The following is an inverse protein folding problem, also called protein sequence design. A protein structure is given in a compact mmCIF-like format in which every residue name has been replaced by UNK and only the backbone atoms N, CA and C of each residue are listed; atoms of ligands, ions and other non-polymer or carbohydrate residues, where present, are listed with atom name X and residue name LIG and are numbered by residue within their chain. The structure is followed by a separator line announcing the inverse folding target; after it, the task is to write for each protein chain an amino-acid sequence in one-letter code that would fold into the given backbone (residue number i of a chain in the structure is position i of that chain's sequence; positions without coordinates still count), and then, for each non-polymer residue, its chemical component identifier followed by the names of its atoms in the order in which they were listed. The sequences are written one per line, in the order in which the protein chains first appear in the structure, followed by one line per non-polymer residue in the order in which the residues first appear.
data_IF_964973867583
#
_entry.id   IF_964973867583
#
_cell.length_a   1.000
_cell.length_b   1.000
_cell.length_c   1.000
_cell.angle_alpha   90.00
_cell.angle_beta   90.00
_cell.angle_gamma   90.00
#
_symmetry.space_group_name_H-M   'P 1'
#
loop_
_entity.id
_entity.type
_entity.pdbx_description
1 polymer ?
#
# COMPACT_ATOMS: atom_id res chain seq x y z
N UNK A 1 25.23 -62.98 -20.44
CA UNK A 1 25.02 -61.47 -20.59
C UNK A 1 23.90 -61.07 -21.38
N UNK A 2 23.10 -62.06 -22.18
CA UNK A 2 21.77 -61.39 -22.87
C UNK A 2 20.55 -61.20 -21.32
N UNK A 3 20.49 -61.92 -20.63
CA UNK A 3 19.81 -62.40 -19.50
C UNK A 3 19.93 -60.31 -18.66
N UNK A 4 20.89 -60.40 -18.90
CA UNK A 4 21.18 -58.87 -17.89
C UNK A 4 20.76 -57.95 -18.62
N UNK A 5 20.54 -57.72 -20.36
CA UNK A 5 19.86 -56.75 -21.12
C UNK A 5 18.99 -56.91 -21.50
N UNK A 6 17.89 -57.83 -21.38
CA UNK A 6 16.55 -57.79 -21.13
C UNK A 6 15.95 -57.64 -19.71
N UNK A 7 16.66 -57.70 -18.71
CA UNK A 7 16.60 -56.94 -17.32
C UNK A 7 16.43 -55.96 -17.30
N UNK A 8 17.83 -54.94 -18.00
CA UNK A 8 17.61 -53.47 -18.05
C UNK A 8 16.88 -52.90 -19.15
N UNK A 9 16.18 -53.54 -19.90
CA UNK A 9 15.37 -53.18 -21.30
C UNK A 9 14.07 -53.04 -20.24
N UNK A 10 13.57 -54.49 -19.82
CA UNK A 10 12.39 -54.12 -19.08
C UNK A 10 12.49 -53.05 -18.08
N UNK A 11 13.04 -52.64 -17.35
CA UNK A 11 13.47 -51.83 -16.41
C UNK A 11 13.04 -49.89 -17.29
N UNK A 12 13.70 -50.01 -18.45
CA UNK A 12 13.70 -48.87 -18.96
C UNK A 12 12.50 -48.37 -19.59
N UNK A 13 11.24 -49.65 -19.92
CA UNK A 13 9.83 -50.04 -20.53
C UNK A 13 9.18 -49.63 -19.53
N UNK A 14 9.45 -49.37 -18.10
CA UNK A 14 8.70 -49.23 -16.98
C UNK A 14 8.88 -48.04 -16.80
N UNK A 15 10.13 -47.19 -16.92
CA UNK A 15 10.70 -45.77 -16.31
C UNK A 15 9.44 -45.14 -17.66
N UNK A 16 9.95 -45.27 -18.52
CA UNK A 16 9.36 -44.58 -19.75
C UNK A 16 7.76 -44.61 -19.33
N UNK A 17 7.00 -45.40 -19.32
CA UNK A 17 5.40 -45.40 -18.61
C UNK A 17 5.50 -44.64 -17.81
N UNK A 18 6.42 -44.88 -16.44
CA UNK A 18 5.99 -43.85 -15.62
C UNK A 18 6.25 -42.37 -15.57
N UNK A 19 7.63 -42.03 -16.64
CA UNK A 19 7.82 -40.75 -16.89
C UNK A 19 6.25 -39.83 -17.94
N UNK A 20 5.78 -41.00 -18.29
CA UNK A 20 4.30 -40.53 -19.70
C UNK A 20 3.48 -40.19 -18.18
N UNK A 21 3.65 -41.41 -17.81
CA UNK A 21 2.37 -40.73 -16.19
C UNK A 21 2.60 -39.63 -15.18
N UNK A 22 3.74 -39.61 -15.29
CA UNK A 22 4.33 -38.01 -14.25
C UNK A 22 3.78 -36.63 -15.38
N UNK A 23 4.51 -37.01 -16.56
CA UNK A 23 3.95 -36.02 -17.48
C UNK A 23 2.52 -35.72 -17.44
N UNK A 24 1.53 -36.61 -18.00
CA UNK A 24 0.20 -36.19 -17.91
C UNK A 24 0.05 -35.49 -16.83
N UNK A 25 0.47 -35.55 -15.49
CA UNK A 25 -0.34 -35.51 -14.22
C UNK A 25 0.19 -34.34 -13.78
N UNK A 26 1.87 -33.85 -13.99
CA UNK A 26 2.22 -32.50 -14.04
C UNK A 26 1.27 -31.42 -15.31
N UNK A 27 0.73 -31.72 -16.06
CA UNK A 27 0.12 -31.12 -16.84
C UNK A 27 -1.37 -30.64 -16.19
N UNK A 28 -1.65 -31.35 -15.64
CA UNK A 28 -2.96 -31.46 -15.04
C UNK A 28 -2.55 -30.49 -14.22
N UNK A 29 -1.98 -31.01 -12.97
CA UNK A 29 -1.54 -29.82 -11.87
C UNK A 29 -1.37 -28.28 -12.52
N UNK A 30 -0.64 -28.25 -13.78
CA UNK A 30 -0.21 -26.94 -13.93
C UNK A 30 -1.75 -26.01 -14.83
N UNK A 31 -2.07 -26.73 -15.40
CA UNK A 31 -3.59 -26.51 -15.36
C UNK A 31 -4.82 -25.63 -14.23
N UNK A 32 -4.60 -26.37 -13.08
CA UNK A 32 -5.53 -26.81 -12.16
C UNK A 32 -4.94 -25.90 -11.47
N UNK A 33 -3.56 -25.23 -11.41
CA UNK A 33 -3.03 -24.21 -10.16
C UNK A 33 -3.21 -22.77 -11.42
N UNK A 34 -2.95 -22.71 -12.01
CA UNK A 34 -3.64 -21.42 -13.60
C UNK A 34 -4.78 -21.03 -12.74
N UNK A 35 -5.78 -21.76 -12.69
CA UNK A 35 -7.13 -21.63 -12.57
C UNK A 35 -7.60 -21.40 -11.13
N UNK A 36 -6.58 -22.21 -10.27
CA UNK A 36 -6.78 -21.45 -9.02
C UNK A 36 -6.56 -19.96 -8.63
N UNK A 37 -5.09 -20.03 -9.22
CA UNK A 37 -4.31 -18.23 -9.12
C UNK A 37 -5.03 -17.65 -9.70
N UNK A 38 -6.06 -17.45 -10.71
CA UNK A 38 -6.91 -16.92 -11.31
C UNK A 38 -8.31 -16.20 -10.37
N UNK A 39 -8.98 -17.32 -9.91
CA UNK A 39 -10.17 -17.58 -9.33
C UNK A 39 -9.14 -16.40 -7.78
N UNK A 40 -8.27 -16.99 -7.55
CA UNK A 40 -7.74 -15.71 -5.95
C UNK A 40 -7.33 -14.45 -6.47
N UNK A 41 -6.55 -14.49 -7.78
CA UNK A 41 -6.42 -12.55 -7.63
C UNK A 41 -7.77 -12.28 -8.30
N UNK A 42 -8.75 -12.71 -8.54
CA UNK A 42 -10.16 -11.95 -8.75
C UNK A 42 -10.88 -11.84 -7.38
N UNK A 43 -10.90 -12.47 -6.45
CA UNK A 43 -11.69 -12.41 -4.88
C UNK A 43 -10.67 -11.74 -4.28
N UNK A 44 -8.96 -11.69 -4.19
CA UNK A 44 -8.43 -10.74 -3.30
C UNK A 44 -8.96 -9.42 -4.41
N UNK A 45 -8.80 -8.98 -5.27
CA UNK A 45 -9.77 -7.87 -5.68
C UNK A 45 -10.44 -7.27 -5.54
N UNK A 46 -11.77 -8.19 -5.86
CA UNK A 46 -12.97 -8.13 -5.48
C UNK A 46 -12.95 -7.67 -3.52
N UNK A 47 -12.24 -8.17 -2.61
CA UNK A 47 -12.13 -8.08 -1.05
C UNK A 47 -11.57 -6.53 -1.02
N UNK A 48 -10.62 -6.30 -1.62
CA UNK A 48 -10.01 -5.00 -1.98
C UNK A 48 -10.93 -4.00 -2.17
N UNK A 49 -11.14 -3.92 -3.04
CA UNK A 49 -12.22 -2.85 -3.63
C UNK A 49 -13.69 -3.00 -2.87
N UNK A 50 -14.26 -3.67 -1.96
CA UNK A 50 -14.78 -4.17 -1.24
C UNK A 50 -14.65 -3.02 -0.13
N UNK A 51 -13.55 -3.17 0.60
CA UNK A 51 -13.05 -2.85 2.13
C UNK A 51 -12.70 -1.01 1.15
N UNK A 52 -12.06 -1.31 -0.06
CA UNK A 52 -12.30 0.05 -0.08
C UNK A 52 -13.38 1.06 -0.33
N UNK A 53 -14.34 0.51 -0.58
CA UNK A 53 -15.84 1.09 -0.98
C UNK A 53 -16.58 1.07 0.71
N UNK A 54 -16.37 0.20 1.30
CA UNK A 54 -16.81 0.70 2.97
C UNK A 54 -16.14 1.60 3.91
N UNK A 55 -14.65 2.36 3.39
CA UNK A 55 -13.79 3.06 3.96
C UNK A 55 -14.89 4.43 3.70
N UNK A 56 -15.15 4.54 2.43
CA UNK A 56 -15.52 5.67 2.11
C UNK A 56 -17.11 5.45 2.34
N UNK A 57 -17.72 4.81 2.48
CA UNK A 57 -18.82 4.79 3.00
C UNK A 57 -18.98 5.54 4.33
N UNK A 58 -18.62 4.63 5.45
CA UNK A 58 -17.90 5.26 6.84
C UNK A 58 -17.61 6.84 7.05
N UNK A 59 -16.58 6.90 6.17
CA UNK A 59 -16.06 8.50 6.07
C UNK A 59 -17.48 9.39 5.70
N UNK A 60 -18.13 9.20 4.50
CA UNK A 60 -19.38 10.07 4.06
C UNK A 60 -20.62 9.67 4.88
N UNK A 61 -20.27 8.55 6.01
CA UNK A 61 -21.67 8.97 7.00
C UNK A 61 -21.09 9.25 8.28
N UNK A 62 -19.52 9.42 8.63
CA UNK A 62 -19.62 10.60 9.31
C UNK A 62 -19.57 12.28 9.35
N UNK A 63 -20.84 12.19 9.84
CA UNK A 63 -21.07 13.68 9.68
C UNK A 63 -20.63 14.49 10.49
N UNK A 64 -20.41 15.64 10.06
CA UNK A 64 -19.35 16.65 10.86
C UNK A 64 -19.98 17.74 10.95
N UNK A 65 -20.38 18.34 12.37
CA UNK A 65 -20.36 19.08 12.80
C UNK A 65 -20.41 20.82 11.98
N UNK A 66 -21.36 21.41 11.16
CA UNK A 66 -21.60 22.30 10.33
C UNK A 66 -20.54 23.19 11.16
N UNK A 67 -20.87 23.54 12.02
CA UNK A 67 -20.01 24.82 13.03
C UNK A 67 -18.33 24.86 12.89
N UNK A 68 -18.33 23.21 12.98
CA UNK A 68 -16.88 22.97 13.21
C UNK A 68 -16.30 23.18 11.78
N UNK A 69 -16.59 23.12 10.90
CA UNK A 69 -16.32 23.03 9.30
C UNK A 69 -16.16 24.66 8.92
N UNK A 70 -17.42 25.68 9.88
CA UNK A 70 -16.94 27.06 9.57
C UNK A 70 -16.10 27.84 9.66
N UNK A 71 -15.80 27.38 11.14
CA UNK A 71 -15.20 28.12 12.34
C UNK A 71 -13.31 27.39 11.52
N UNK A 72 -13.48 26.57 11.47
CA UNK A 72 -11.90 25.29 10.52
C UNK A 72 -11.91 26.60 8.90
N UNK A 73 -12.66 26.75 8.67
CA UNK A 73 -12.73 27.16 7.39
C UNK A 73 -12.09 28.52 7.47
N UNK A 74 -12.90 29.37 8.08
CA UNK A 74 -12.68 30.47 8.05
C UNK A 74 -11.18 30.80 9.16
N UNK A 75 -10.72 29.94 10.20
CA UNK A 75 -9.24 29.59 10.50
C UNK A 75 -8.14 29.78 9.38
N UNK A 76 -8.54 28.63 8.39
CA UNK A 76 -7.69 28.67 7.16
C UNK A 76 -7.68 29.74 6.78
N UNK A 77 -8.53 30.67 6.59
CA UNK A 77 -8.74 31.23 4.97
C UNK A 77 -8.28 32.99 6.10
N UNK A 78 -8.53 32.67 7.35
CA UNK A 78 -7.75 34.43 8.04
C UNK A 78 -6.42 33.97 8.17
N UNK A 79 -5.78 33.24 8.35
CA UNK A 79 -4.42 32.77 8.46
C UNK A 79 -3.37 32.48 7.07
N UNK A 80 -4.14 32.82 5.51
CA UNK A 80 -3.12 32.46 4.87
C UNK A 80 -2.77 31.52 4.61
N UNK A 81 -3.30 30.05 5.43
CA UNK A 81 -2.50 28.55 4.97
C UNK A 81 -2.82 28.16 3.86
N UNK A 82 -3.11 28.86 2.98
CA UNK A 82 -3.44 28.04 1.69
C UNK A 82 -1.98 28.79 0.54
N UNK A 83 -1.74 30.03 1.23
CA UNK A 83 -0.78 30.71 -0.55
C UNK A 83 -0.10 31.65 0.32
N UNK A 84 1.07 31.89 0.53
CA UNK A 84 2.03 32.35 0.83
C UNK A 84 1.38 33.89 0.26
N UNK A 85 1.11 35.44 0.32
CA UNK A 85 1.48 36.39 -0.55
C UNK A 85 3.36 36.13 -1.18
N UNK A 86 2.84 37.10 -2.19
CA UNK A 86 4.57 37.21 -3.03
C UNK A 86 5.36 38.42 -2.11
N UNK A 87 5.12 39.18 -1.22
CA UNK A 87 5.94 39.74 -0.35
C UNK A 87 6.36 39.13 0.95
N UNK A 88 6.37 37.88 1.39
CA UNK A 88 6.74 37.39 2.77
C UNK A 88 8.10 36.85 2.57
N UNK A 89 8.70 37.73 2.92
CA UNK A 89 10.08 37.33 3.20
C UNK A 89 10.76 36.41 4.70
N UNK A 90 11.64 35.88 4.95
CA UNK A 90 12.42 35.14 5.67
C UNK A 90 12.49 35.82 7.26
N UNK A 91 11.51 35.73 8.05
CA UNK A 91 11.80 35.87 9.15
C UNK A 91 10.01 37.08 9.31
N UNK A 92 9.74 37.41 8.61
CA UNK A 92 8.26 38.32 8.28
C UNK A 92 7.38 37.67 9.68
N UNK A 93 6.94 38.35 10.50
CA UNK A 93 6.09 38.19 11.72
C UNK A 93 4.72 37.79 11.29
N UNK A 94 4.06 38.46 10.08
CA UNK A 94 2.66 38.20 9.84
C UNK A 94 2.70 36.34 8.47
N UNK A 95 4.03 36.14 8.87
CA UNK A 95 3.87 34.66 8.85
C UNK A 95 3.31 33.50 9.13
N UNK A 96 1.80 32.84 9.25
CA UNK A 96 0.88 31.99 10.26
C UNK A 96 1.73 31.01 10.46
N UNK A 97 2.95 30.18 9.62
CA UNK A 97 3.54 29.23 10.17
C UNK A 97 4.33 29.76 11.55
N UNK A 98 4.76 28.75 12.42
CA UNK A 98 4.85 28.96 14.20
C UNK A 98 6.85 29.80 13.19
N UNK A 99 7.00 31.15 13.42
CA UNK A 99 8.28 31.75 13.75
C UNK A 99 9.07 31.33 14.12
N UNK A 100 10.30 31.29 14.15
CA UNK A 100 11.71 30.36 14.75
C UNK A 100 11.57 30.84 16.05
N UNK A 101 11.49 32.08 16.79
CA UNK A 101 10.72 32.14 17.97
C UNK A 101 9.87 31.68 18.97
N UNK A 102 8.57 31.72 17.93
CA UNK A 102 7.56 30.54 18.37
C UNK A 102 7.77 28.94 18.56
N UNK A 103 8.29 28.52 17.25
CA UNK A 103 9.31 26.94 17.52
C UNK A 103 10.06 26.95 18.66
N UNK A 104 11.49 27.90 19.36
CA UNK A 104 11.71 28.02 20.61
C UNK A 104 11.05 27.64 21.79
N UNK A 105 9.91 28.96 21.60
CA UNK A 105 8.98 28.37 22.81
C UNK A 105 8.05 27.51 22.79
N UNK A 106 8.06 26.77 21.43
CA UNK A 106 6.93 25.76 21.75
C UNK A 106 7.76 24.45 22.46
N UNK A 107 7.28 23.33 23.25
CA UNK A 107 7.49 22.54 23.83
C UNK A 107 8.68 21.35 22.51
N UNK A 108 8.67 21.38 21.21
CA UNK A 108 9.48 21.01 20.47
C UNK A 108 10.56 21.99 20.63
N UNK A 109 10.99 23.42 20.64
CA UNK A 109 12.36 23.99 20.83
C UNK A 109 12.85 23.65 22.14
N UNK A 110 12.78 22.99 23.29
CA UNK A 110 12.76 22.87 24.66
C UNK A 110 13.41 21.17 25.00
N UNK A 111 12.94 20.59 23.89
CA UNK A 111 13.28 19.10 23.21
C UNK A 111 14.70 19.46 22.75
N UNK A 112 15.78 18.61 23.00
CA UNK A 112 17.13 18.38 22.84
C UNK A 112 16.98 17.47 21.44
N UNK A 113 17.44 18.21 20.73
CA UNK A 113 17.31 17.55 19.18
C UNK A 113 16.92 16.60 18.34
N UNK A 114 17.20 16.46 16.90
CA UNK A 114 16.74 15.99 15.83
C UNK A 114 15.53 15.48 15.66
N UNK A 115 14.45 16.27 15.09
CA UNK A 115 13.28 15.59 14.63
C UNK A 115 13.43 16.44 13.10
N UNK A 116 13.77 16.07 11.68
CA UNK A 116 13.59 16.70 10.63
C UNK A 116 12.64 16.99 10.24
N UNK A 117 11.77 18.57 9.76
CA UNK A 117 10.66 18.75 9.54
C UNK A 117 10.47 18.29 8.15
N UNK A 118 9.70 17.36 8.51
CA UNK A 118 8.55 17.02 6.83
C UNK A 118 8.67 18.25 6.67
N UNK A 119 8.61 19.26 5.68
CA UNK A 119 8.07 20.06 5.06
C UNK A 119 6.92 19.24 4.07
N UNK A 120 5.70 19.47 4.43
CA UNK A 120 5.02 19.41 3.15
C UNK A 120 4.97 20.05 2.28
N UNK A 121 5.80 19.61 1.23
CA UNK A 121 5.87 20.17 -0.43
C UNK A 121 6.04 18.79 -1.38
#
# INVERSE_FOLDING_TARGET
MVRQVDFRYGKEEYIKKLDRSLFERSEVLAEQTEKLTEAFKLVSNAHFNGQKALKKAKAQSKSFESEEVLRFSHLISKNFSVASPHFWQQGDPMRPYPTELHFRISTFGNADGIVSFLFIL
#
